data_IF_483819500627
#
_entry.id   IF_483819500627
#
_cell.length_a   1.000
_cell.length_b   1.000
_cell.length_c   1.000
_cell.angle_alpha   90.00
_cell.angle_beta   90.00
_cell.angle_gamma   90.00
#
_symmetry.space_group_name_H-M   'P 1'
#
loop_
_entity.id
_entity.type
_entity.pdbx_description
1 polymer ?
#
# COMPACT_ATOMS: atom_id res chain seq x y z
N UNK A 1 14.72 -5.83 -10.53
CA UNK A 1 15.20 -5.87 -8.55
C UNK A 1 14.04 -5.24 -7.86
N UNK A 2 13.51 -5.11 -6.49
CA UNK A 2 12.50 -4.71 -6.01
C UNK A 2 13.28 -3.90 -4.45
N UNK A 3 12.76 -2.91 -4.11
CA UNK A 3 13.01 -2.39 -2.81
C UNK A 3 11.87 -1.73 -2.40
N UNK A 4 11.15 -2.39 -1.32
CA UNK A 4 10.29 -2.05 -0.40
C UNK A 4 10.90 -1.55 0.94
N UNK A 5 9.96 -0.33 1.71
CA UNK A 5 10.14 -0.13 2.69
C UNK A 5 9.31 -0.78 3.67
N UNK A 6 9.58 -0.83 5.25
CA UNK A 6 9.12 -1.48 6.63
C UNK A 6 9.58 -0.41 7.44
N UNK A 7 8.50 -0.13 8.15
CA UNK A 7 8.76 1.35 9.06
C UNK A 7 8.67 1.00 10.31
N UNK A 8 7.25 0.24 10.41
CA UNK A 8 6.72 -0.71 11.98
C UNK A 8 7.43 -1.33 12.42
N UNK A 9 7.92 -0.86 14.13
CA UNK A 9 7.12 -0.07 14.84
C UNK A 9 7.99 1.19 14.46
N UNK A 10 9.58 0.98 14.93
CA UNK A 10 10.18 2.27 14.92
C UNK A 10 11.46 2.54 13.97
N UNK A 11 11.34 2.39 12.33
CA UNK A 11 12.43 1.98 11.87
C UNK A 11 12.30 3.16 10.78
N UNK A 12 11.48 4.28 10.62
CA UNK A 12 11.16 5.61 10.54
C UNK A 12 12.65 6.37 10.53
N UNK A 13 12.85 6.41 12.01
CA UNK A 13 14.08 7.33 12.43
C UNK A 13 15.40 6.86 11.49
N UNK A 14 15.69 5.32 11.43
CA UNK A 14 16.87 4.85 10.53
C UNK A 14 16.93 5.49 9.22
N UNK A 15 15.89 6.08 8.53
CA UNK A 15 15.48 7.24 7.49
C UNK A 15 16.04 8.30 7.15
N UNK A 16 15.27 8.79 8.20
CA UNK A 16 15.10 10.45 8.46
C UNK A 16 14.78 10.62 10.03
N UNK A 17 15.69 12.36 10.33
CA UNK A 17 14.97 12.42 11.73
C UNK A 17 13.64 12.30 12.02
N UNK A 18 12.66 12.09 12.61
CA UNK A 18 11.66 12.26 12.94
C UNK A 18 11.34 11.78 14.78
N UNK A 19 10.36 12.11 15.46
CA UNK A 19 9.99 12.05 16.50
C UNK A 19 8.76 10.71 15.71
N UNK A 20 9.70 9.37 16.18
CA UNK A 20 9.47 7.79 15.36
C UNK A 20 8.32 7.38 16.79
N UNK A 21 6.64 8.13 17.06
CA UNK A 21 6.13 7.56 17.86
C UNK A 21 4.76 7.77 17.05
N UNK A 22 3.60 6.45 17.56
CA UNK A 22 2.28 6.60 16.71
C UNK A 22 1.79 7.88 17.17
N UNK A 23 1.63 8.66 18.22
CA UNK A 23 0.93 9.83 18.24
C UNK A 23 1.66 11.12 17.99
N UNK A 24 3.03 11.08 17.28
CA UNK A 24 3.47 12.20 16.60
C UNK A 24 3.43 11.89 15.58
N UNK A 25 1.94 12.51 15.05
CA UNK A 25 1.39 12.47 13.31
C UNK A 25 2.04 13.82 12.83
N UNK A 26 2.93 13.59 11.44
CA UNK A 26 2.99 14.54 10.80
C UNK A 26 2.38 14.55 9.32
N UNK A 27 2.29 15.42 8.42
CA UNK A 27 2.49 15.62 7.09
C UNK A 27 3.70 15.70 5.97
N UNK A 28 3.83 14.50 5.17
CA UNK A 28 4.82 14.46 4.71
C UNK A 28 4.75 14.84 3.15
N UNK A 29 5.82 15.43 2.67
CA UNK A 29 6.25 15.88 1.11
C UNK A 29 7.38 14.63 0.65
N UNK A 30 6.75 13.68 0.22
CA UNK A 30 7.41 12.48 -0.69
C UNK A 30 8.35 12.96 -1.72
N UNK A 31 9.75 12.93 -2.00
CA UNK A 31 10.12 12.96 -3.20
C UNK A 31 10.81 11.78 -3.45
N UNK A 32 11.37 11.05 -4.42
CA UNK A 32 12.38 10.16 -4.58
C UNK A 32 12.78 10.54 -6.08
N UNK A 33 14.28 10.07 -6.20
CA UNK A 33 14.98 9.91 -7.18
C UNK A 33 15.66 8.73 -7.24
N UNK A 34 15.30 8.29 -8.85
CA UNK A 34 15.24 6.68 -9.06
C UNK A 34 15.88 6.67 -10.71
N UNK A 35 16.59 5.47 -10.76
CA UNK A 35 16.90 5.05 -12.49
C UNK A 35 15.21 5.22 -13.51
N UNK A 36 15.46 5.85 -14.58
CA UNK A 36 14.44 5.82 -15.65
C UNK A 36 13.87 4.33 -15.80
N UNK A 37 12.14 4.38 -16.13
CA UNK A 37 11.96 2.92 -16.39
C UNK A 37 11.62 2.25 -15.40
N UNK A 38 11.75 2.56 -14.26
CA UNK A 38 11.32 2.12 -13.06
C UNK A 38 9.75 2.09 -12.20
N UNK A 39 8.93 1.48 -12.15
CA UNK A 39 8.23 1.92 -11.18
C UNK A 39 8.42 2.33 -9.67
N UNK A 40 7.45 3.47 -9.53
CA UNK A 40 7.87 4.05 -7.88
C UNK A 40 6.21 4.02 -7.71
N UNK A 41 6.17 4.14 -6.16
CA UNK A 41 4.89 3.93 -5.53
C UNK A 41 5.28 4.83 -4.01
N UNK A 42 4.08 5.22 -4.06
CA UNK A 42 4.03 5.85 -2.47
C UNK A 42 3.19 6.15 -1.87
N UNK A 43 2.80 6.77 -1.14
CA UNK A 43 1.64 6.42 0.13
C UNK A 43 0.32 7.16 -0.78
N UNK A 44 1.01 8.52 -1.37
CA UNK A 44 0.09 9.22 -2.18
C UNK A 44 0.00 8.86 -3.72
N UNK A 45 -0.88 9.48 -4.83
CA UNK A 45 -0.30 9.33 -6.06
C UNK A 45 0.70 10.19 -6.09
N UNK A 46 1.45 10.16 -7.15
CA UNK A 46 1.97 10.96 -7.89
C UNK A 46 1.69 12.38 -8.63
N UNK A 47 2.35 13.37 -8.22
CA UNK A 47 2.19 14.57 -8.16
C UNK A 47 2.83 14.85 -9.43
N UNK A 48 4.17 14.95 -9.88
CA UNK A 48 4.52 15.16 -10.55
C UNK A 48 6.06 13.91 -11.30
N UNK A 49 6.49 13.96 -12.67
CA UNK A 49 7.54 13.27 -12.81
C UNK A 49 8.50 14.22 -13.66
N UNK A 50 9.84 14.38 -13.34
CA UNK A 50 10.60 14.53 -14.02
C UNK A 50 11.57 13.49 -14.43
N UNK A 51 12.24 13.85 -16.01
CA UNK A 51 13.46 13.15 -16.38
C UNK A 51 14.31 14.06 -16.49
N UNK A 52 15.56 13.40 -15.93
CA UNK A 52 16.64 14.02 -16.35
C UNK A 52 18.15 13.03 -16.64
N UNK A 53 18.06 12.90 -18.00
CA UNK A 53 19.35 11.92 -18.32
C UNK A 53 18.41 10.32 -18.25
N UNK A 54 19.50 9.56 -16.89
CA UNK A 54 19.22 8.30 -16.51
C UNK A 54 18.31 8.52 -15.31
N UNK A 55 17.87 9.76 -14.87
CA UNK A 55 17.36 9.90 -13.52
C UNK A 55 15.83 10.28 -13.56
N UNK A 56 15.05 9.80 -13.11
CA UNK A 56 13.56 9.81 -12.71
C UNK A 56 13.48 10.88 -11.14
N UNK A 57 13.09 11.69 -11.15
CA UNK A 57 12.21 12.67 -9.45
C UNK A 57 10.85 12.25 -9.90
N UNK A 58 10.09 11.63 -9.06
CA UNK A 58 8.80 11.19 -8.60
C UNK A 58 8.60 12.01 -7.88
N UNK A 59 7.77 13.41 -7.65
CA UNK A 59 7.46 14.04 -6.03
C UNK A 59 5.50 13.53 -6.14
N UNK A 60 5.61 13.14 -5.01
CA UNK A 60 3.78 12.50 -4.50
C UNK A 60 3.12 13.77 -4.49
N UNK A 61 1.99 13.58 -4.22
CA UNK A 61 0.66 14.26 -3.17
C UNK A 61 1.00 14.29 -1.76
N UNK A 62 1.55 15.76 -1.29
CA UNK A 62 1.00 15.22 0.22
C UNK A 62 0.16 14.76 1.32
N UNK A 63 0.64 13.87 2.05
CA UNK A 63 0.29 13.09 2.94
C UNK A 63 -0.93 13.78 3.78
N UNK A 64 -2.20 12.74 4.08
CA UNK A 64 -2.60 13.97 5.46
C UNK A 64 -1.63 13.23 6.87
N UNK A 65 -2.49 13.99 7.84
CA UNK A 65 -1.70 13.69 9.04
C UNK A 65 -1.82 12.66 9.64
N UNK A 66 -0.49 12.17 9.43
CA UNK A 66 -0.45 10.26 9.66
C UNK A 66 1.12 10.10 11.01
N UNK A 67 0.67 9.03 11.52
CA UNK A 67 1.84 8.64 12.10
C UNK A 67 3.27 8.04 11.19
N UNK A 68 4.82 8.36 11.79
CA UNK A 68 6.08 8.02 11.09
C UNK A 68 5.82 6.45 10.48
N UNK A 69 5.69 5.79 11.47
CA UNK A 69 5.21 3.82 11.15
C UNK A 69 4.24 4.04 9.55
N UNK A 70 3.97 4.72 9.22
CA UNK A 70 3.13 4.26 8.21
C UNK A 70 3.55 4.84 7.25
N UNK A 71 4.69 5.49 6.71
CA UNK A 71 4.92 6.12 5.69
C UNK A 71 5.99 5.38 5.16
N UNK A 72 5.49 4.68 3.35
CA UNK A 72 6.07 4.09 2.64
C UNK A 72 6.32 4.26 1.15
N UNK A 73 7.17 3.68 0.85
CA UNK A 73 7.34 3.84 -0.75
C UNK A 73 8.10 2.34 -1.49
N UNK A 74 7.85 1.89 -2.24
CA UNK A 74 8.24 0.73 -3.62
C UNK A 74 8.27 1.11 -4.78
N UNK A 75 9.88 0.19 -4.72
CA UNK A 75 10.64 1.14 -6.18
C UNK A 75 11.17 -0.49 -6.91
N UNK A 76 10.61 -0.53 -8.23
CA UNK A 76 10.63 -1.78 -8.67
C UNK A 76 10.22 -1.65 -10.28
N UNK A 77 10.55 -3.14 -11.11
CA UNK A 77 9.57 -3.32 -12.24
C UNK A 77 8.36 -4.14 -11.39
N UNK A 78 7.04 -3.32 -11.62
CA UNK A 78 5.81 -4.16 -11.22
C UNK A 78 4.83 -3.99 -12.36
N UNK A 79 4.21 -4.79 -12.42
CA UNK A 79 2.86 -4.55 -13.31
C UNK A 79 1.29 -4.67 -11.85
N UNK A 80 -0.01 -3.87 -12.99
CA UNK A 80 -0.74 -4.03 -11.88
C UNK A 80 -2.63 -4.37 -12.55
N UNK A 81 -3.17 -4.31 -11.66
CA UNK A 81 -4.83 -4.53 -12.32
C UNK A 81 -5.34 -2.90 -10.92
N UNK A 82 -6.43 -3.09 -12.20
CA UNK A 82 -6.79 -1.51 -11.02
C UNK A 82 -8.46 -1.68 -11.31
N UNK A 83 -9.08 -1.24 -10.72
CA UNK A 83 -10.59 -1.14 -10.08
C UNK A 83 -10.93 0.09 -9.22
N UNK A 84 -12.06 0.71 -9.25
CA UNK A 84 -12.59 1.51 -8.45
C UNK A 84 -14.12 1.08 -7.30
N UNK A 85 -13.69 2.01 -6.42
CA UNK A 85 -14.58 1.34 -5.60
C UNK A 85 -15.92 2.62 -6.00
N UNK A 86 -17.29 2.27 -5.41
CA UNK A 86 -18.33 2.92 -5.56
C UNK A 86 -18.04 4.66 -5.53
N UNK A 87 -17.38 4.87 -4.65
CA UNK A 87 -17.26 6.31 -3.58
C UNK A 87 -16.28 7.01 -4.65
N UNK A 88 -15.03 6.40 -5.25
CA UNK A 88 -14.53 6.26 -6.90
C UNK A 88 -12.52 6.17 -6.39
N UNK A 89 -12.88 6.13 -5.21
CA UNK A 89 -11.32 5.48 -5.16
C UNK A 89 -10.47 4.39 -5.74
N UNK A 90 -9.40 4.87 -6.42
CA UNK A 90 -8.59 3.54 -7.42
C UNK A 90 -8.58 2.93 -6.71
N UNK A 91 -8.04 2.20 -6.89
CA UNK A 91 -7.50 0.24 -6.16
C UNK A 91 -6.78 -0.32 -7.40
N UNK A 92 -5.41 -0.36 -6.70
CA UNK A 92 -4.72 -1.17 -7.83
C UNK A 92 -4.12 -2.37 -6.79
N UNK A 93 -3.45 -3.57 -7.34
CA UNK A 93 -2.66 -4.73 -7.13
C UNK A 93 -1.99 -4.73 -7.74
N UNK A 94 -0.55 -5.10 -7.25
CA UNK A 94 0.85 -4.74 -7.89
C UNK A 94 1.58 -5.91 -7.79
N UNK A 95 2.35 -6.40 -8.35
CA UNK A 95 3.12 -7.85 -8.28
C UNK A 95 4.56 -7.62 -9.32
N UNK A 96 5.09 -8.41 -9.25
CA UNK A 96 6.37 -8.06 -10.16
C UNK A 96 6.09 -9.36 -11.00
N UNK A 97 6.95 -9.01 -12.38
CA UNK A 97 6.68 -9.35 -13.53
C UNK A 97 6.48 -10.89 -13.50
N UNK A 98 7.04 -11.77 -12.16
CA UNK A 98 7.34 -12.87 -12.12
C UNK A 98 5.85 -13.77 -12.21
N UNK A 99 5.04 -12.42 -11.83
CA UNK A 99 3.59 -13.50 -11.04
C UNK A 99 2.74 -13.18 -12.47
N UNK A 100 1.91 -13.89 -12.88
CA UNK A 100 0.90 -13.82 -13.72
C UNK A 100 -0.43 -12.82 -13.12
N UNK A 101 -0.66 -12.08 -13.80
CA UNK A 101 -1.70 -11.37 -13.99
C UNK A 101 -2.85 -11.45 -13.61
N UNK A 102 -3.76 -12.52 -14.23
CA UNK A 102 -4.59 -13.43 -13.31
C UNK A 102 -4.95 -13.78 -11.52
N UNK A 103 -3.49 -13.82 -11.42
CA UNK A 103 -3.05 -13.71 -9.25
C UNK A 103 -3.92 -12.81 -8.87
N UNK A 104 -3.88 -11.42 -9.72
CA UNK A 104 -4.21 -10.16 -8.95
C UNK A 104 -5.57 -9.96 -8.80
N UNK A 105 -6.89 -10.86 -9.64
CA UNK A 105 -8.09 -10.50 -9.79
C UNK A 105 -8.99 -10.67 -8.10
N UNK A 106 -8.35 -11.79 -7.52
CA UNK A 106 -8.82 -11.76 -6.40
C UNK A 106 -9.06 -11.16 -5.42
N UNK A 107 -7.63 -10.53 -5.52
CA UNK A 107 -7.33 -9.83 -4.34
C UNK A 107 -7.85 -8.11 -4.89
N UNK A 108 -7.83 -7.91 -6.06
CA UNK A 108 -8.55 -6.68 -6.73
C UNK A 108 -10.22 -6.42 -6.07
N UNK A 109 -10.77 -7.86 -6.25
CA UNK A 109 -12.19 -7.63 -6.22
C UNK A 109 -12.45 -8.04 -4.56
N UNK A 110 -11.85 -8.60 -3.70
CA UNK A 110 -11.62 -8.24 -2.33
C UNK A 110 -11.90 -7.13 -2.25
N UNK A 111 -10.22 -6.39 -2.20
CA UNK A 111 -9.93 -4.77 -1.89
C UNK A 111 -10.98 -4.00 -2.04
N UNK A 112 -11.54 -3.60 -3.52
CA UNK A 112 -12.55 -3.18 -3.68
C UNK A 112 -13.51 -2.81 -3.04
N UNK A 113 -14.41 -4.37 -2.86
CA UNK A 113 -15.37 -4.85 -2.06
C UNK A 113 -15.29 -4.13 -0.48
N UNK A 114 -14.06 -4.68 -0.04
CA UNK A 114 -14.11 -4.11 1.07
C UNK A 114 -13.87 -2.67 1.45
N UNK A 115 -13.40 -1.82 0.95
CA UNK A 115 -13.63 -0.26 0.86
C UNK A 115 -14.88 0.07 1.06
N UNK A 116 -15.58 -0.54 0.19
CA UNK A 116 -17.02 -0.36 -0.27
C UNK A 116 -17.88 -0.05 1.14
N UNK A 117 -17.41 -1.86 1.41
CA UNK A 117 -18.09 -1.98 3.14
C UNK A 117 -17.61 -1.13 4.04
N UNK A 118 -16.75 -0.68 4.34
CA UNK A 118 -15.74 0.17 5.19
C UNK A 118 -16.42 1.49 5.28
N UNK A 119 -16.24 1.90 4.29
CA UNK A 119 -17.20 3.01 4.08
C UNK A 119 -18.49 3.22 4.52
N UNK A 120 -19.30 1.90 4.26
CA UNK A 120 -20.52 2.03 4.56
C UNK A 120 -20.82 1.59 6.58
N UNK A 121 -19.90 0.76 6.76
CA UNK A 121 -19.40 -0.09 8.37
C UNK A 121 -19.15 1.21 9.07
N UNK A 122 -17.77 1.89 8.63
CA UNK A 122 -17.70 3.10 9.98
C UNK A 122 -18.75 4.34 9.23
N UNK A 123 -18.94 4.61 8.63
CA UNK A 123 -19.77 5.97 8.26
C UNK A 123 -18.99 7.00 8.13
N UNK A 124 -17.77 6.71 7.69
CA UNK A 124 -16.93 7.71 7.09
C UNK A 124 -16.14 6.88 5.94
N UNK A 125 -15.86 7.80 4.82
CA UNK A 125 -15.48 7.14 3.53
C UNK A 125 -13.62 7.52 3.79
N UNK A 126 -13.48 6.12 2.75
CA UNK A 126 -11.62 5.82 2.71
C UNK A 126 -11.08 7.46 2.43
N UNK A 127 -10.16 8.16 2.97
CA UNK A 127 -10.14 9.21 3.47
C UNK A 127 -8.63 10.09 2.20
N UNK A 128 -8.42 8.53 1.33
CA UNK A 128 -7.35 9.24 0.47
C UNK A 128 -7.74 8.71 -0.86
N UNK A 129 -7.34 9.14 -2.24
CA UNK A 129 -7.73 9.04 -3.62
C UNK A 129 -7.20 7.64 -4.02
N UNK A 130 -6.37 7.29 -3.76
CA UNK A 130 -6.18 5.84 -4.01
C UNK A 130 -5.82 4.22 -2.77
N UNK A 131 -5.55 3.72 -3.07
CA UNK A 131 -5.28 2.28 -2.08
C UNK A 131 -4.55 1.08 -3.47
N UNK A 132 -3.13 1.19 -3.23
CA UNK A 132 -1.95 0.40 -3.46
C UNK A 132 -2.03 -1.07 -2.67
N UNK A 133 -1.73 -2.18 -3.59
CA UNK A 133 -1.82 -3.67 -2.69
C UNK A 133 -0.58 -4.04 -3.66
N UNK A 134 0.66 -4.13 -2.56
CA UNK A 134 1.88 -4.40 -3.50
C UNK A 134 1.98 -6.15 -3.04
N UNK A 135 2.24 -7.28 -3.86
CA UNK A 135 3.02 -8.42 -3.33
C UNK A 135 4.13 -8.54 -3.63
N UNK A 136 4.67 -8.50 -2.39
CA UNK A 136 6.48 -8.86 -2.32
C UNK A 136 7.17 -10.64 -2.30
N UNK A 137 8.22 -10.63 -2.66
CA UNK A 137 8.17 -11.93 -2.88
C UNK A 137 9.29 -11.73 -1.64
N UNK A 138 9.75 -11.15 -0.74
CA UNK A 138 10.22 -11.23 0.24
C UNK A 138 9.75 -10.36 1.71
N UNK A 139 9.05 -10.84 1.99
CA UNK A 139 8.60 -10.07 2.95
C UNK A 139 8.70 -10.79 4.55
N UNK A 140 8.89 -10.32 5.72
CA UNK A 140 9.12 -10.92 7.14
C UNK A 140 7.56 -10.65 7.50
N UNK A 141 6.91 -10.17 7.42
CA UNK A 141 5.73 -10.33 8.54
C UNK A 141 4.29 -10.41 7.23
N UNK A 142 2.88 -10.71 7.23
CA UNK A 142 1.98 -11.61 6.42
C UNK A 142 1.63 -10.33 5.30
N UNK A 143 1.22 -9.28 6.11
CA UNK A 143 1.18 -8.23 5.40
C UNK A 143 1.71 -6.51 6.66
N UNK A 144 1.55 -5.38 6.04
CA UNK A 144 1.85 -3.96 6.38
C UNK A 144 0.57 -3.26 5.93
N UNK A 145 -0.07 -2.29 6.86
CA UNK A 145 -1.24 -1.14 6.55
C UNK A 145 -0.96 0.09 6.05
N UNK A 146 0.38 -0.14 5.98
CA UNK A 146 0.82 1.75 5.39
C UNK A 146 -0.05 2.22 4.22
N UNK A 147 -0.58 3.80 4.84
CA UNK A 147 -1.68 4.00 4.48
C UNK A 147 -1.87 4.65 3.06
N UNK A 148 -2.72 4.06 2.45
CA UNK A 148 -2.52 4.19 0.85
C UNK A 148 -1.68 3.31 -0.19
N UNK A 149 -0.91 2.41 0.66
CA UNK A 149 0.20 1.60 -0.17
C UNK A 149 0.62 0.42 1.07
N UNK A 150 -0.45 -0.62 1.25
CA UNK A 150 -0.34 -1.78 1.58
C UNK A 150 0.59 -2.35 1.10
N UNK A 151 1.61 -3.03 2.21
CA UNK A 151 2.27 -3.85 1.43
C UNK A 151 1.95 -5.80 2.09
N UNK A 152 2.27 -6.62 1.39
CA UNK A 152 1.86 -7.97 1.56
C UNK A 152 3.09 -9.22 1.00
N UNK A 153 2.99 -9.93 1.73
CA UNK A 153 3.60 -11.54 1.28
C UNK A 153 2.75 -11.33 0.10
N UNK A 154 3.69 -11.95 -0.82
CA UNK A 154 2.70 -12.73 -2.11
C UNK A 154 1.78 -13.68 -1.57
N UNK A 155 2.09 -14.75 -1.04
CA UNK A 155 0.91 -15.89 -0.13
C UNK A 155 -0.13 -15.24 0.47
N UNK A 156 -0.13 -13.59 0.95
CA UNK A 156 -1.06 -13.19 1.53
C UNK A 156 -1.71 -12.38 0.40
N UNK A 157 -1.57 -12.53 -0.66
CA UNK A 157 -2.20 -11.28 -1.86
C UNK A 157 -3.07 -12.25 -2.89
N UNK A 158 -1.90 -12.90 -3.09
CA UNK A 158 -1.89 -13.47 -4.71
C UNK A 158 -2.59 -14.58 -4.75
N UNK A 159 -3.70 -14.67 -5.82
CA UNK A 159 -4.56 -15.95 -5.93
C UNK A 159 -4.49 -16.36 -7.41
N UNK A 160 -4.08 -18.13 -7.69
CA UNK A 160 -4.22 -18.47 -8.89
C UNK A 160 -5.92 -18.89 -8.71
N UNK A 161 -6.37 -18.49 -10.16
CA UNK A 161 -8.18 -18.18 -9.91
C UNK A 161 -8.45 -20.36 -10.38
N UNK A 162 -7.50 -20.98 -10.53
CA UNK A 162 -7.67 -22.10 -10.74
C UNK A 162 -6.74 -23.46 -10.03
N UNK A 163 -5.58 -23.05 -9.04
CA UNK A 163 -4.64 -23.61 -8.09
C UNK A 163 -4.86 -23.63 -6.71
N UNK A 164 -5.41 -21.73 -6.33
CA UNK A 164 -5.43 -21.45 -5.49
C UNK A 164 -6.36 -22.31 -4.84
N UNK A 165 -6.12 -22.75 -3.61
CA UNK A 165 -7.72 -23.88 -2.57
C UNK A 165 -8.23 -22.85 -2.20
N UNK A 166 -9.88 -23.13 -1.70
CA UNK A 166 -10.57 -22.31 -1.26
C UNK A 166 -10.09 -21.75 0.29
N UNK A 167 -9.45 -22.79 1.12
CA UNK A 167 -9.07 -22.15 2.31
C UNK A 167 -8.24 -20.44 2.31
N UNK A 168 -7.27 -20.81 1.56
CA UNK A 168 -5.61 -20.28 0.97
C UNK A 168 -7.00 -18.41 0.57
N UNK A 169 -7.81 -18.93 -0.67
CA UNK A 169 -8.45 -17.76 -0.19
C UNK A 169 -9.09 -16.84 0.60
N UNK A 170 -9.81 -17.81 1.35
CA UNK A 170 -10.59 -17.12 2.76
C UNK A 170 -9.39 -16.70 3.67
N UNK A 171 -7.95 -16.87 3.67
CA UNK A 171 -6.82 -16.07 4.41
C UNK A 171 -6.75 -15.03 3.89
N UNK A 172 -6.37 -15.22 2.46
CA UNK A 172 -5.88 -13.95 1.72
C UNK A 172 -7.22 -12.67 1.98
N UNK A 173 -8.51 -13.01 1.84
CA UNK A 173 -9.86 -12.08 1.65
C UNK A 173 -9.73 -12.06 3.46
N UNK A 174 -9.41 -12.43 4.53
CA UNK A 174 -9.05 -12.28 5.93
C UNK A 174 -8.05 -11.47 5.96
N UNK A 175 -6.62 -11.65 5.63
CA UNK A 175 -6.08 -10.74 5.55
C UNK A 175 -6.07 -9.10 4.94
N UNK A 176 -6.58 -9.17 3.76
CA UNK A 176 -6.88 -7.92 2.68
C UNK A 176 -7.73 -6.90 3.68
N UNK A 177 -8.54 -7.59 3.96
CA UNK A 177 -10.05 -6.81 5.11
C UNK A 177 -9.25 -6.66 6.04
N UNK A 178 -8.40 -7.63 6.69
CA UNK A 178 -7.74 -6.60 8.00
C UNK A 178 -6.79 -5.71 7.65
N UNK A 179 -5.85 -5.64 6.84
CA UNK A 179 -4.89 -4.04 6.24
C UNK A 179 -5.65 -2.95 6.02
N UNK A 180 -7.26 -2.82 5.36
CA UNK A 180 -8.13 -2.07 5.37
C UNK A 180 -8.91 -1.83 6.14
N UNK A 181 -9.36 -2.18 7.29
CA UNK A 181 -9.81 -2.20 8.48
C UNK A 181 -9.07 -1.15 8.84
N UNK A 182 -7.36 -1.26 9.10
CA UNK A 182 -6.65 -0.18 9.67
C UNK A 182 -6.32 0.84 9.25
N UNK A 183 -7.13 1.29 7.72
CA UNK A 183 -7.04 2.39 7.15
C UNK A 183 -7.95 3.27 8.05
N UNK A 184 -9.02 3.11 9.05
CA UNK A 184 -9.46 3.55 9.90
C UNK A 184 -9.34 3.05 11.48
N UNK A 185 -9.49 1.93 11.40
CA UNK A 185 -9.32 1.68 13.02
C UNK A 185 -7.33 1.33 13.05
N UNK A 186 -6.55 2.66 13.27
CA UNK A 186 -4.92 2.49 13.07
C UNK A 186 -4.43 3.52 12.79
N UNK A 187 -4.81 3.95 11.37
CA UNK A 187 -4.35 5.03 10.82
C UNK A 187 -5.08 6.24 10.81
N UNK A 188 -6.17 6.62 10.95
CA UNK A 188 -7.24 7.43 11.05
C UNK A 188 -7.46 7.94 12.44
N UNK A 189 -7.87 7.13 13.18
CA UNK A 189 -8.00 6.57 14.60
C UNK A 189 -6.60 5.55 15.41
N UNK A 190 -5.69 6.34 15.96
CA UNK A 190 -4.63 6.01 16.16
C UNK A 190 -4.08 5.66 18.08
N UNK A 191 -3.48 4.59 17.78
CA UNK A 191 -3.28 4.68 19.30
C UNK A 191 -2.18 5.84 19.82
N UNK A 192 -1.77 6.33 21.28
CA UNK A 192 -1.37 6.99 21.89
C UNK A 192 0.43 6.37 21.65
N UNK A 193 0.37 5.07 22.19
CA UNK A 193 1.79 4.47 21.97
C UNK A 193 1.40 2.81 21.81
N UNK A 194 2.57 1.86 21.58
CA UNK A 194 2.48 0.87 21.11
C UNK A 194 1.93 -0.08 21.57
#
# INVERSE_FOLDING_TARGET
QLFATQFESHHAREVFPCIDEPAAKAEYDLTLVTQTGITVLGNMPVKSEEENGDSLTTTFEKTPRMSSYLLAFVIGELHKKTARTKSGVEVNVWATPAQNENTLDFALDIATRSIDFYDEYFGVKYPLPKSDHVALPDFSSGAMENWGLITYRESCLLADPELTPESSRRFIATVISHELSHQWFGNLVTMNWW
#
